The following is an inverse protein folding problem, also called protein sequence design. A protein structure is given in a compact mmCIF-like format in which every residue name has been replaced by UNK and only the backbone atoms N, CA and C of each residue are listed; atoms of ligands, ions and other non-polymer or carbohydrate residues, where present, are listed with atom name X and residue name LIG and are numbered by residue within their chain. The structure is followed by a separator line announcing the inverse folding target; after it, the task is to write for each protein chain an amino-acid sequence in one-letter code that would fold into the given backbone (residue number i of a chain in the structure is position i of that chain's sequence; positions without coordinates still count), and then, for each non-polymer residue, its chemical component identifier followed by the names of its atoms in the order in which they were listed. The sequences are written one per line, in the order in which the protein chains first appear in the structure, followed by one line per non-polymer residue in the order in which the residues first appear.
data_IF_525530243424
#
_entry.id   IF_525530243424
#
_cell.length_a   1.000
_cell.length_b   1.000
_cell.length_c   1.000
_cell.angle_alpha   90.00
_cell.angle_beta   90.00
_cell.angle_gamma   90.00
#
_symmetry.space_group_name_H-M   'P 1'
#
loop_
_entity.id
_entity.type
_entity.pdbx_description
1 polymer ?
#
# COMPACT_ATOMS: atom_id res chain seq x y z
N UNK A 1 -0.66 -0.42 29.70
CA UNK A 1 0.06 -0.99 29.95
C UNK A 1 0.72 -1.77 31.05
N UNK A 2 0.25 -3.54 30.42
CA UNK A 2 0.93 -4.19 31.60
C UNK A 2 2.24 -4.12 32.54
N UNK A 3 2.20 -3.69 33.81
CA UNK A 3 3.75 -3.09 34.33
C UNK A 3 4.61 -4.31 34.51
N UNK A 4 3.80 -5.73 34.80
CA UNK A 4 4.87 -6.48 36.18
C UNK A 4 4.83 -7.60 34.61
N UNK A 5 6.43 -7.86 34.50
CA UNK A 5 6.99 -8.43 32.94
C UNK A 5 6.20 -10.29 33.45
N UNK A 6 6.28 -10.72 34.61
CA UNK A 6 5.73 -12.62 35.01
C UNK A 6 4.17 -11.91 34.36
N UNK A 7 3.03 -11.08 34.91
CA UNK A 7 1.91 -11.29 33.74
C UNK A 7 2.04 -10.84 32.45
N UNK A 8 2.93 -9.75 31.46
CA UNK A 8 3.29 -9.56 30.63
C UNK A 8 3.65 -11.47 29.35
N UNK A 9 4.47 -12.15 30.17
CA UNK A 9 5.07 -13.36 29.84
C UNK A 9 3.84 -14.10 29.56
N UNK A 10 2.61 -14.21 30.96
CA UNK A 10 1.10 -15.28 30.61
C UNK A 10 0.54 -14.99 30.37
N UNK A 11 0.69 -13.64 29.26
CA UNK A 11 -0.55 -13.64 28.35
C UNK A 11 0.06 -13.49 27.30
N UNK A 12 1.35 -13.55 26.92
CA UNK A 12 1.85 -14.27 25.78
C UNK A 12 1.84 -15.38 25.77
N UNK A 13 1.98 -16.24 26.77
CA UNK A 13 2.27 -17.92 26.61
C UNK A 13 0.51 -17.99 26.03
N UNK A 14 -0.65 -17.52 26.67
CA UNK A 14 -2.15 -17.85 26.97
C UNK A 14 -2.43 -17.36 25.61
N UNK A 15 -1.60 -16.59 24.53
CA UNK A 15 -2.15 -16.31 23.55
C UNK A 15 -1.04 -17.15 22.67
N UNK A 16 -0.14 -18.06 22.33
CA UNK A 16 0.37 -18.75 21.90
C UNK A 16 -0.16 -19.71 21.77
N UNK A 17 -1.15 -20.21 23.03
CA UNK A 17 -1.35 -21.50 23.03
C UNK A 17 -2.73 -21.33 22.43
N UNK A 18 -3.52 -19.88 22.47
CA UNK A 18 -4.63 -19.72 21.71
C UNK A 18 -4.59 -20.02 20.54
N UNK A 19 -3.46 -19.71 20.02
CA UNK A 19 -3.35 -20.07 18.06
C UNK A 19 -3.39 -21.50 17.96
N UNK A 20 -3.26 -22.14 18.66
CA UNK A 20 -3.86 -23.85 18.38
C UNK A 20 -5.11 -24.24 18.66
N UNK A 21 -6.10 -23.19 19.32
CA UNK A 21 -7.56 -23.10 19.90
C UNK A 21 -8.37 -24.20 18.54
N UNK A 22 -9.70 -24.89 18.39
CA UNK A 22 -10.42 -25.28 17.85
C UNK A 22 -10.84 -24.58 16.78
N UNK A 23 -11.42 -23.76 17.35
CA UNK A 23 -12.04 -22.65 16.54
C UNK A 23 -10.98 -21.43 16.01
N UNK A 24 -11.02 -21.58 14.59
CA UNK A 24 -10.46 -20.14 13.40
C UNK A 24 -10.30 -19.02 14.11
N UNK A 25 -11.53 -18.83 15.09
CA UNK A 25 -12.32 -17.23 15.28
C UNK A 25 -11.36 -16.96 16.87
N UNK A 26 -11.12 -17.82 17.72
CA UNK A 26 -10.31 -17.99 18.41
C UNK A 26 -8.33 -17.24 18.34
N UNK A 27 -7.94 -18.78 17.46
CA UNK A 27 -6.52 -18.59 17.04
C UNK A 27 -6.74 -16.99 15.72
N UNK A 28 -7.51 -16.53 15.39
CA UNK A 28 -7.38 -15.29 14.44
C UNK A 28 -7.44 -14.22 15.24
N UNK A 29 -8.21 -13.96 16.31
CA UNK A 29 -8.56 -12.89 17.79
C UNK A 29 -6.50 -13.19 18.51
N UNK A 30 -6.20 -14.65 18.40
CA UNK A 30 -4.85 -14.88 19.56
C UNK A 30 -3.56 -14.09 18.56
N UNK A 31 -3.71 -14.19 17.21
CA UNK A 31 -2.78 -13.60 15.98
C UNK A 31 -3.20 -12.27 16.73
N UNK A 32 -4.17 -11.21 16.23
CA UNK A 32 -4.16 -9.95 15.85
C UNK A 32 -4.11 -9.49 17.52
N UNK A 33 -4.10 -10.42 18.65
CA UNK A 33 -3.90 -9.60 20.07
C UNK A 33 -2.26 -9.69 20.32
N UNK A 34 -1.16 -10.68 19.54
CA UNK A 34 -0.24 -10.50 19.78
C UNK A 34 0.54 -9.46 18.57
N UNK A 35 0.25 -9.39 17.49
CA UNK A 35 0.16 -7.77 16.92
C UNK A 35 0.45 -6.81 17.50
N UNK A 36 -0.56 -6.58 18.59
CA UNK A 36 -0.90 -5.21 19.19
C UNK A 36 0.14 -5.01 20.00
N UNK A 37 0.33 -6.39 21.07
CA UNK A 37 1.59 -6.43 22.19
C UNK A 37 2.56 -5.70 21.58
N UNK A 38 3.28 -6.28 19.88
CA UNK A 38 4.31 -5.62 19.65
C UNK A 38 5.78 -6.30 19.57
N UNK A 39 5.63 -7.65 20.60
CA UNK A 39 6.89 -7.90 21.27
C UNK A 39 7.36 -8.89 19.55
N UNK A 40 8.44 -8.31 19.50
CA UNK A 40 8.87 -8.84 17.75
C UNK A 40 8.92 -10.37 18.20
N UNK A 41 9.53 -10.93 19.48
CA UNK A 41 9.97 -12.13 19.61
C UNK A 41 8.74 -13.15 19.17
N UNK A 42 7.68 -12.59 19.22
CA UNK A 42 6.66 -14.29 18.81
C UNK A 42 6.33 -13.91 16.94
N UNK A 43 7.71 -13.20 16.28
CA UNK A 43 7.16 -13.34 15.11
C UNK A 43 7.45 -14.73 14.76
N UNK A 44 8.27 -15.72 15.18
CA UNK A 44 8.37 -17.23 14.30
C UNK A 44 7.51 -17.41 14.46
N UNK A 45 6.32 -17.35 15.60
CA UNK A 45 4.98 -17.97 15.84
C UNK A 45 4.16 -17.93 14.98
N UNK A 46 3.69 -16.50 15.10
CA UNK A 46 3.04 -15.74 13.64
C UNK A 46 3.43 -16.73 12.32
N UNK A 47 4.73 -16.42 11.72
CA UNK A 47 5.19 -17.14 10.56
C UNK A 47 4.27 -18.65 10.48
N UNK A 48 4.77 -19.53 11.57
CA UNK A 48 3.78 -20.84 11.34
C UNK A 48 2.22 -20.68 10.94
N UNK A 49 1.52 -19.80 11.58
CA UNK A 49 0.61 -19.11 11.66
C UNK A 49 -0.47 -18.75 10.16
N UNK A 50 0.38 -18.35 9.12
CA UNK A 50 0.81 -18.50 7.61
C UNK A 50 -0.05 -19.51 7.15
N UNK A 51 0.16 -20.85 7.53
CA UNK A 51 -0.27 -22.13 7.15
C UNK A 51 -1.40 -22.56 7.60
N UNK A 52 -1.68 -21.79 8.12
CA UNK A 52 -3.68 -22.40 8.96
C UNK A 52 -4.73 -22.12 7.49
N UNK A 53 -5.67 -23.22 7.63
CA UNK A 53 -6.56 -23.72 6.71
C UNK A 53 -7.30 -22.25 6.93
N UNK A 54 -7.83 -21.47 7.57
CA UNK A 54 -8.40 -20.51 7.82
C UNK A 54 -7.50 -19.43 7.29
N UNK A 55 -8.15 -19.01 5.91
CA UNK A 55 -8.09 -17.41 5.44
C UNK A 55 -7.87 -16.43 6.62
N UNK A 56 -8.85 -16.43 7.38
CA UNK A 56 -9.30 -15.36 8.13
C UNK A 56 -7.31 -15.14 9.46
N UNK A 57 -7.59 -16.76 9.63
CA UNK A 57 -6.13 -16.69 10.68
C UNK A 57 -4.71 -16.20 9.82
N UNK A 58 -4.86 -16.57 8.30
CA UNK A 58 -4.11 -16.42 7.86
C UNK A 58 -3.39 -14.94 7.96
N UNK A 59 -4.43 -14.14 7.12
CA UNK A 59 -5.17 -12.57 7.54
C UNK A 59 -4.65 -12.26 8.87
N UNK A 60 -5.14 -12.43 9.47
CA UNK A 60 -4.62 -11.74 11.47
C UNK A 60 -3.16 -12.51 11.57
N UNK A 61 -2.45 -13.35 11.26
CA UNK A 61 -0.95 -13.33 11.21
C UNK A 61 -0.17 -12.28 10.75
N UNK A 62 -0.23 -11.95 9.20
CA UNK A 62 -0.08 -11.01 7.92
C UNK A 62 -0.09 -10.19 8.83
N UNK A 63 -1.10 -9.59 9.17
CA UNK A 63 -1.69 -7.98 9.57
C UNK A 63 -0.73 -8.36 11.02
N UNK A 64 -0.40 -9.15 11.54
CA UNK A 64 0.42 -9.21 13.34
C UNK A 64 1.68 -8.99 12.61
N UNK A 65 2.40 -9.85 11.52
CA UNK A 65 3.58 -9.83 11.31
C UNK A 65 4.20 -8.08 10.61
N UNK A 66 2.81 -7.26 10.01
CA UNK A 66 3.02 -5.77 9.33
C UNK A 66 3.20 -4.91 10.13
N UNK A 67 2.65 -4.88 11.67
CA UNK A 67 2.58 -4.23 13.29
C UNK A 67 3.92 -4.58 13.58
N UNK A 68 4.30 -5.40 13.60
CA UNK A 68 5.74 -5.63 14.83
C UNK A 68 6.99 -4.94 13.57
N UNK A 69 6.75 -4.81 12.13
CA UNK A 69 7.57 -4.55 11.64
C UNK A 69 8.60 -5.43 11.51
N UNK A 70 8.68 -6.53 11.63
CA UNK A 70 9.56 -7.55 10.75
C UNK A 70 10.05 -8.36 10.13
N UNK A 71 11.19 -7.37 9.21
CA UNK A 71 12.17 -7.29 7.96
C UNK A 71 12.25 -8.97 7.55
N UNK A 72 12.73 -9.99 9.08
CA UNK A 72 12.96 -11.58 8.69
C UNK A 72 11.64 -12.09 8.27
N UNK A 73 10.72 -11.67 8.41
CA UNK A 73 9.20 -12.34 7.88
C UNK A 73 8.62 -12.55 6.69
N UNK A 74 9.60 -11.13 5.49
CA UNK A 74 9.33 -10.22 4.43
C UNK A 74 9.30 -11.72 3.31
N UNK A 75 10.42 -13.16 3.32
CA UNK A 75 9.85 -14.07 2.81
C UNK A 75 9.27 -14.87 2.67
N UNK A 76 8.47 -15.27 3.87
CA UNK A 76 7.33 -16.01 4.30
C UNK A 76 5.80 -15.17 3.49
N UNK A 77 6.14 -13.55 3.97
CA UNK A 77 5.20 -12.95 3.55
C UNK A 77 4.80 -13.04 1.76
N UNK A 78 6.02 -13.21 1.23
CA UNK A 78 6.13 -13.36 0.05
C UNK A 78 5.70 -14.44 -0.75
N UNK A 79 5.68 -15.86 -0.24
CA UNK A 79 5.02 -17.00 -0.57
C UNK A 79 3.56 -16.96 0.10
N UNK A 80 3.27 -16.16 1.11
CA UNK A 80 1.63 -16.00 0.96
C UNK A 80 1.08 -15.07 0.29
N UNK A 81 1.76 -14.07 -0.58
CA UNK A 81 1.38 -13.63 -1.43
C UNK A 81 1.06 -14.02 -2.64
N UNK A 82 0.73 -15.70 -2.89
CA UNK A 82 0.36 -16.21 -4.08
C UNK A 82 -0.79 -17.40 -3.21
N UNK A 83 -1.56 -16.81 -1.86
CA UNK A 83 -2.33 -17.11 -1.62
C UNK A 83 -4.10 -17.33 -2.53
N UNK A 84 -4.89 -18.42 -2.27
CA UNK A 84 -5.90 -18.72 -2.90
C UNK A 84 -6.96 -17.02 -2.83
N UNK A 85 -7.07 -16.86 -1.62
CA UNK A 85 -7.57 -15.70 -1.20
C UNK A 85 -7.29 -14.66 -1.38
N UNK A 86 -8.12 -13.74 -1.71
CA UNK A 86 -7.95 -12.33 -2.48
C UNK A 86 -7.65 -11.44 -1.07
N UNK A 87 -8.43 -11.33 0.18
CA UNK A 87 -7.85 -10.93 1.14
C UNK A 87 -6.82 -11.00 2.08
N UNK A 88 -6.44 -12.33 1.73
CA UNK A 88 -5.01 -12.91 2.44
C UNK A 88 -4.23 -12.37 1.69
N UNK A 89 -4.41 -11.87 0.08
CA UNK A 89 -3.18 -11.60 -0.67
C UNK A 89 -2.81 -9.60 -0.60
N UNK A 90 -4.49 -9.04 -0.22
CA UNK A 90 -4.58 -8.14 -0.22
C UNK A 90 -3.86 -7.56 1.16
N UNK A 91 -3.84 -8.05 2.44
CA UNK A 91 -3.07 -8.45 3.72
C UNK A 91 -1.58 -8.43 3.53
N UNK A 92 -0.83 -9.22 2.72
CA UNK A 92 0.23 -9.19 2.17
C UNK A 92 0.81 -7.81 1.75
N UNK A 93 0.08 -7.39 0.99
CA UNK A 93 0.49 -6.16 0.68
C UNK A 93 0.60 -4.92 1.42
N UNK A 94 -0.50 -5.05 2.27
CA UNK A 94 -0.72 -4.29 3.27
C UNK A 94 0.74 -4.21 4.63
N UNK A 95 0.70 -5.32 4.91
CA UNK A 95 2.13 -5.94 5.76
C UNK A 95 3.43 -5.06 5.14
N UNK A 96 3.69 -5.73 3.87
CA UNK A 96 4.48 -5.18 3.12
C UNK A 96 5.14 -3.77 3.60
N UNK A 97 4.05 -2.97 3.08
CA UNK A 97 3.68 -1.70 2.76
C UNK A 97 4.41 -0.86 4.31
N UNK A 98 3.70 -2.00 5.44
CA UNK A 98 3.75 -1.28 7.04
C UNK A 98 5.24 -1.62 7.08
N UNK A 99 6.02 -2.96 6.71
CA UNK A 99 7.41 -2.94 7.20
C UNK A 99 8.38 -2.10 6.82
N UNK A 100 7.93 -1.60 5.19
CA UNK A 100 8.30 -0.50 4.86
C UNK A 100 9.77 -0.67 3.89
N UNK A 101 10.35 -2.11 4.05
CA UNK A 101 11.65 -2.38 3.35
C UNK A 101 11.47 -2.74 1.75
N UNK A 102 12.51 -1.72 1.18
CA UNK A 102 13.17 -2.12 0.15
C UNK A 102 13.05 -3.37 -0.75
N UNK A 103 13.33 -4.62 0.07
CA UNK A 103 13.37 -6.03 -0.15
C UNK A 103 11.95 -6.54 -0.51
N UNK A 104 10.72 -5.64 0.21
CA UNK A 104 9.41 -5.98 -0.60
C UNK A 104 8.91 -5.50 -1.60
N UNK A 105 9.76 -4.72 -2.42
CA UNK A 105 9.36 -3.81 -4.05
C UNK A 105 9.36 -4.93 -4.67
N UNK A 106 10.03 -6.57 -4.78
CA UNK A 106 9.95 -7.38 -6.14
C UNK A 106 8.41 -8.25 -5.88
N UNK A 107 8.16 -8.56 -4.60
CA UNK A 107 6.95 -8.92 -4.63
C UNK A 107 5.37 -8.09 -4.59
N UNK A 108 5.83 -6.96 -4.17
CA UNK A 108 4.79 -5.52 -4.71
C UNK A 108 4.60 -5.68 -6.19
N UNK A 109 5.74 -5.58 -7.08
CA UNK A 109 5.24 -5.20 -8.36
C UNK A 109 4.92 -6.41 -9.20
N UNK A 110 4.78 -7.98 -8.34
CA UNK A 110 3.80 -8.79 -8.66
C UNK A 110 2.53 -8.72 -8.45
N UNK A 111 2.61 -7.82 -7.10
CA UNK A 111 0.97 -7.85 -6.81
C UNK A 111 0.10 -6.67 -7.22
N UNK A 112 0.75 -5.55 -8.09
CA UNK A 112 0.04 -4.65 -9.12
C UNK A 112 -0.88 -5.63 -9.79
N UNK A 113 -0.66 -6.38 -10.48
CA UNK A 113 -1.02 -7.08 -11.64
C UNK A 113 -1.83 -8.16 -11.50
N UNK A 114 -2.25 -7.89 -9.54
CA UNK A 114 -3.24 -9.27 -9.29
C UNK A 114 -4.73 -8.74 -10.05
N UNK A 115 -5.13 -10.29 -10.32
CA UNK A 115 -6.92 -10.39 -10.96
C UNK A 115 -7.70 -9.65 -10.17
N UNK A 116 -7.41 -9.35 -8.83
CA UNK A 116 -8.49 -8.96 -7.69
C UNK A 116 -8.08 -7.19 -7.93
N UNK A 117 -9.20 -6.32 -7.78
CA UNK A 117 -8.69 -4.75 -7.68
C UNK A 117 -7.91 -4.45 -6.88
N UNK A 118 -8.63 -4.70 -4.97
CA UNK A 118 -8.23 -4.51 -3.93
C UNK A 118 -7.22 -4.95 -3.20
N UNK A 119 -6.56 -5.94 -3.67
CA UNK A 119 -4.74 -6.44 -4.12
C UNK A 119 -4.13 -5.54 -5.03
N UNK A 120 -4.35 -4.90 -5.95
CA UNK A 120 -3.44 -4.24 -6.86
C UNK A 120 -3.65 -2.60 -6.57
N UNK A 121 -4.75 -2.45 -5.93
CA UNK A 121 -5.12 -1.10 -4.63
C UNK A 121 -3.80 -1.33 -3.57
N UNK A 122 -3.50 -1.83 -2.86
CA UNK A 122 -3.44 -2.21 -1.68
C UNK A 122 -1.54 -2.63 -1.80
N UNK A 123 -1.59 -2.68 -2.87
CA UNK A 123 0.22 -3.05 -3.86
C UNK A 123 0.62 -1.56 -3.88
N UNK A 124 0.02 -0.66 -4.93
CA UNK A 124 0.27 0.48 -5.25
C UNK A 124 0.28 1.40 -3.97
N UNK A 125 -0.90 1.35 -2.94
CA UNK A 125 -0.12 2.23 -1.66
C UNK A 125 0.81 1.66 -0.93
N UNK A 126 1.26 0.33 -0.83
CA UNK A 126 2.44 0.03 0.03
C UNK A 126 3.55 0.20 -0.61
N UNK A 127 3.48 0.50 -2.22
CA UNK A 127 4.73 1.19 -3.36
C UNK A 127 4.95 2.24 -2.74
N UNK A 128 3.85 3.09 -2.67
CA UNK A 128 4.21 4.92 -2.62
C UNK A 128 4.29 4.87 -1.10
N UNK A 129 4.19 4.07 0.27
CA UNK A 129 4.71 3.90 1.24
C UNK A 129 6.17 3.62 0.75
N UNK A 130 7.08 3.07 0.89
CA UNK A 130 7.91 2.52 0.19
C UNK A 130 8.83 3.59 -0.08
N UNK A 131 8.13 4.73 -1.13
CA UNK A 131 9.01 5.78 -1.91
C UNK A 131 10.04 5.48 -2.96
N UNK A 132 10.16 3.91 -3.47
CA UNK A 132 11.11 3.43 -4.11
C UNK A 132 10.71 4.24 -5.59
N UNK A 133 11.62 4.72 -6.74
CA UNK A 133 11.58 4.75 -7.79
C UNK A 133 11.58 3.57 -8.88
N UNK A 134 12.25 2.16 -8.47
CA UNK A 134 11.91 1.09 -9.01
C UNK A 134 10.34 1.42 -9.33
N UNK A 135 9.26 1.55 -8.39
CA UNK A 135 8.02 1.57 -8.94
C UNK A 135 6.83 1.88 -9.75
N UNK A 136 8.47 3.30 -10.01
CA UNK A 136 7.22 4.20 -11.25
C UNK A 136 6.59 3.62 -12.46
N UNK A 137 7.48 3.07 -13.02
CA UNK A 137 6.97 2.19 -14.14
C UNK A 137 5.67 1.53 -14.04
N UNK A 138 5.61 0.94 -13.46
CA UNK A 138 4.44 -0.19 -12.82
C UNK A 138 3.33 0.54 -12.01
N UNK A 139 3.28 1.79 -11.38
CA UNK A 139 2.51 2.48 -10.98
C UNK A 139 1.96 3.40 -12.27
N UNK A 140 2.55 4.01 -13.14
CA UNK A 140 2.28 4.38 -14.30
C UNK A 140 0.98 3.55 -15.11
N UNK A 141 1.70 2.50 -15.00
CA UNK A 141 0.97 1.42 -15.78
C UNK A 141 -0.89 1.19 -15.05
N UNK A 142 -0.71 1.34 -13.78
CA UNK A 142 -1.87 1.79 -13.00
C UNK A 142 -2.54 2.73 -13.43
N UNK A 143 -1.77 3.66 -13.89
CA UNK A 143 -2.99 4.88 -14.02
C UNK A 143 -4.21 4.90 -15.12
N UNK A 144 -3.90 3.60 -15.78
CA UNK A 144 -4.61 3.14 -17.15
C UNK A 144 -5.72 1.60 -16.46
N UNK A 145 -6.11 1.27 -15.13
CA UNK A 145 -6.65 0.61 -14.50
C UNK A 145 -7.71 0.52 -14.55
N UNK A 146 -8.73 -0.66 -14.93
CA UNK A 146 -9.93 -0.77 -15.18
C UNK A 146 -10.90 0.01 -13.84
N UNK A 147 -9.98 -0.71 -12.65
CA UNK A 147 -10.50 0.12 -11.53
C UNK A 147 -10.03 1.49 -11.25
N UNK A 148 -11.14 2.45 -11.07
CA UNK A 148 -10.99 3.78 -10.24
C UNK A 148 -9.94 3.71 -9.20
N UNK A 149 -10.12 3.14 -7.89
CA UNK A 149 -9.27 3.02 -6.77
C UNK A 149 -8.58 2.59 -6.98
N UNK A 150 -8.03 2.30 -7.99
CA UNK A 150 -6.51 1.55 -8.58
C UNK A 150 -6.00 2.73 -8.95
N UNK A 151 -6.52 3.68 -9.86
CA UNK A 151 -5.85 4.56 -10.89
C UNK A 151 -5.79 5.82 -9.72
N UNK A 152 -6.90 5.94 -8.64
CA UNK A 152 -6.32 6.86 -7.63
C UNK A 152 -5.33 6.22 -6.61
N UNK A 153 -5.08 4.98 -5.90
CA UNK A 153 -4.16 4.56 -5.12
C UNK A 153 -2.27 4.71 -6.44
N UNK A 154 -2.50 4.91 -7.56
CA UNK A 154 -1.61 4.66 -8.37
C UNK A 154 -1.04 6.83 -8.38
N UNK A 155 -2.01 7.35 -8.59
CA UNK A 155 -1.29 8.51 -8.62
C UNK A 155 -1.41 9.18 -7.02
N UNK A 156 -1.94 8.93 -5.93
CA UNK A 156 -1.13 9.03 -4.99
C UNK A 156 0.35 8.86 -4.63
N UNK A 157 0.64 7.11 -4.63
CA UNK A 157 1.73 6.39 -4.74
C UNK A 157 3.28 7.40 -5.46
N UNK A 158 2.78 7.61 -6.71
CA UNK A 158 3.60 8.45 -7.51
C UNK A 158 3.77 10.02 -7.06
N UNK A 159 3.28 10.24 -6.53
CA UNK A 159 3.16 11.60 -5.78
C UNK A 159 3.79 11.85 -4.68
N UNK A 160 3.98 10.69 -3.42
CA UNK A 160 4.35 10.39 -2.29
C UNK A 160 5.91 9.93 -2.87
N UNK A 161 6.39 9.10 -3.74
CA UNK A 161 7.28 9.03 -4.59
C UNK A 161 8.17 10.62 -4.97
N UNK A 162 7.31 11.09 -5.29
CA UNK A 162 8.22 12.48 -5.95
C UNK A 162 9.14 12.51 -6.54
N UNK A 163 9.25 11.34 -7.48
CA UNK A 163 10.02 11.86 -8.63
C UNK A 163 9.60 12.01 -9.96
N UNK A 164 10.05 13.01 -10.28
CA UNK A 164 10.04 13.58 -11.49
C UNK A 164 10.26 12.62 -13.12
N UNK A 165 10.85 11.88 -12.71
CA UNK A 165 11.25 11.21 -13.87
C UNK A 165 9.88 10.22 -14.10
N UNK A 166 8.46 10.68 -13.30
CA UNK A 166 7.21 10.09 -13.86
C UNK A 166 6.72 11.22 -14.58
N UNK A 167 7.14 12.30 -14.85
CA UNK A 167 6.90 14.01 -15.31
C UNK A 167 6.20 13.64 -17.01
N UNK A 168 7.06 12.92 -17.72
CA UNK A 168 6.79 13.12 -19.38
C UNK A 168 5.52 12.04 -19.28
N UNK A 169 5.78 10.66 -18.69
CA UNK A 169 4.18 10.35 -18.42
C UNK A 169 3.23 10.71 -18.52
N UNK A 170 3.29 11.21 -17.42
CA UNK A 170 1.77 11.99 -16.87
C UNK A 170 1.41 13.27 -17.64
N UNK A 171 2.57 14.10 -18.41
CA UNK A 171 2.05 15.25 -19.05
C UNK A 171 0.97 14.41 -20.65
N UNK A 172 1.83 13.02 -20.68
CA UNK A 172 0.93 12.81 -21.88
C UNK A 172 -0.15 11.78 -21.71
N UNK A 173 -0.42 11.37 -20.24
CA UNK A 173 -2.00 11.03 -20.04
C UNK A 173 -2.48 12.41 -19.76
N UNK A 174 -2.57 13.68 -19.42
CA UNK A 174 -3.17 14.85 -19.38
C UNK A 174 -4.19 14.75 -21.03
N UNK A 175 -4.09 14.15 -22.08
CA UNK A 175 -4.38 14.17 -23.60
C UNK A 175 -4.80 12.78 -23.48
N UNK A 176 -5.29 12.12 -22.83
CA UNK A 176 -6.05 10.91 -22.23
C UNK A 176 -7.67 11.65 -22.93
N UNK A 177 -8.29 10.26 -23.75
CA UNK A 177 -9.56 10.76 -24.02
C UNK A 177 -10.28 9.92 -22.66
N UNK A 178 -10.07 9.40 -21.58
CA UNK A 178 -10.70 9.35 -19.77
C UNK A 178 -10.27 10.27 -19.31
N UNK A 179 -11.58 11.26 -18.86
CA UNK A 179 -11.75 12.29 -18.11
C UNK A 179 -10.97 12.03 -16.73
N UNK A 180 -11.42 10.72 -16.29
CA UNK A 180 -10.59 10.15 -15.08
C UNK A 180 -8.98 9.65 -14.87
N UNK A 181 -8.30 9.76 -16.24
CA UNK A 181 -7.10 9.46 -16.54
C UNK A 181 -6.61 10.52 -16.44
N UNK A 182 -6.94 11.46 -17.28
CA UNK A 182 -6.17 12.97 -17.27
C UNK A 182 -6.44 13.65 -15.69
N UNK A 183 -7.49 13.24 -14.72
CA UNK A 183 -7.97 14.04 -13.76
C UNK A 183 -6.74 13.53 -12.35
N UNK A 184 -6.38 12.03 -12.32
CA UNK A 184 -5.20 11.48 -11.55
C UNK A 184 -4.11 11.85 -12.11
N UNK A 185 -3.93 12.39 -13.44
CA UNK A 185 -2.35 12.75 -14.00
C UNK A 185 -1.90 13.94 -13.58
N UNK A 186 -3.22 15.01 -13.81
CA UNK A 186 -3.45 16.50 -13.16
C UNK A 186 -2.77 16.51 -11.45
N UNK A 187 -2.96 15.54 -10.73
CA UNK A 187 -3.58 15.58 -8.81
C UNK A 187 -1.95 14.62 -9.32
N UNK A 188 -1.04 13.82 -9.79
CA UNK A 188 0.21 13.29 -9.63
C UNK A 188 0.85 14.47 -10.14
N UNK A 189 0.77 15.29 -10.88
CA UNK A 189 1.73 16.49 -11.41
C UNK A 189 2.28 17.60 -10.50
N UNK A 190 0.62 17.59 -9.82
CA UNK A 190 0.37 18.76 -8.22
C UNK A 190 1.35 18.39 -7.52
N UNK A 191 1.33 17.04 -7.00
CA UNK A 191 1.64 16.66 -5.84
C UNK A 191 3.60 16.46 -6.06
N UNK A 192 4.06 16.36 -7.27
CA UNK A 192 5.35 16.25 -7.73
C UNK A 192 6.11 18.09 -7.59
N UNK A 193 5.24 18.84 -7.68
CA UNK A 193 5.70 20.24 -7.26
C UNK A 193 6.21 21.26 -8.37
N UNK A 194 6.92 20.46 -9.45
CA UNK A 194 7.87 20.61 -10.32
C UNK A 194 7.06 22.23 -11.24
N UNK A 195 7.70 23.26 -11.28
CA UNK A 195 7.25 24.37 -11.53
C UNK A 195 7.17 24.73 -13.76
N UNK A 196 7.83 23.91 -14.02
CA UNK A 196 8.04 23.51 -15.54
C UNK A 196 6.48 23.13 -16.04
N UNK A 197 5.68 22.65 -14.65
CA UNK A 197 4.23 22.10 -15.57
C UNK A 197 3.26 23.05 -15.20
N UNK A 198 3.47 24.04 -15.10
CA UNK A 198 2.48 25.12 -14.67
C UNK A 198 1.83 25.65 -15.85
N UNK A 199 2.50 26.09 -16.88
CA UNK A 199 1.70 26.33 -18.34
C UNK A 199 1.14 25.34 -18.93
N UNK A 200 1.21 23.76 -18.42
CA UNK A 200 0.67 22.89 -18.59
C UNK A 200 -0.91 22.71 -18.14
N UNK A 201 -0.64 22.87 -16.71
CA UNK A 201 -1.75 23.09 -15.83
C UNK A 201 -2.97 23.90 -16.13
N UNK A 202 -2.08 25.26 -16.20
CA UNK A 202 -2.83 26.61 -16.89
C UNK A 202 -3.89 25.82 -17.56
N UNK A 203 -3.44 25.68 -19.04
CA UNK A 203 -3.88 25.13 -20.24
C UNK A 203 -5.30 24.01 -19.48
N UNK A 204 -4.88 23.07 -18.70
CA UNK A 204 -5.74 21.88 -18.52
C UNK A 204 -7.24 22.23 -17.40
N UNK A 205 -6.91 24.00 -17.34
CA UNK A 205 -8.51 24.80 -16.99
C UNK A 205 -9.39 25.25 -17.57
N UNK A 206 -8.52 24.50 -19.22
CA UNK A 206 -9.81 25.28 -20.01
C UNK A 206 -10.37 23.34 -20.62
N UNK A 207 -10.31 22.75 -19.30
CA UNK A 207 -10.55 20.72 -19.95
C UNK A 207 -12.26 20.94 -20.09
N UNK A 208 -12.66 20.28 -20.96
CA UNK A 208 -14.39 19.72 -21.07
C UNK A 208 -14.92 19.28 -19.59
N UNK A 209 -14.07 18.55 -18.73
CA UNK A 209 -14.64 18.29 -18.02
C UNK A 209 -14.41 18.63 -16.34
N UNK A 210 -15.59 18.77 -15.48
CA UNK A 210 -15.33 20.20 -14.82
C UNK A 210 -14.16 19.28 -13.48
N UNK A 211 -14.48 17.95 -13.17
CA UNK A 211 -13.14 17.35 -12.00
C UNK A 211 -11.91 17.45 -12.89
N UNK A 212 -11.68 17.72 -13.96
CA UNK A 212 -10.08 18.18 -14.51
C UNK A 212 -9.81 19.35 -14.16
N UNK A 213 -10.86 20.10 -14.46
CA UNK A 213 -10.34 21.26 -14.05
C UNK A 213 -9.78 21.72 -12.43
N UNK A 214 -11.34 21.28 -11.80
CA UNK A 214 -11.36 21.60 -10.59
C UNK A 214 -9.62 21.13 -9.93
N UNK A 215 -8.93 19.79 -10.61
CA UNK A 215 -7.23 19.37 -10.29
C UNK A 215 -6.47 20.31 -10.83
N UNK A 216 -6.63 20.59 -11.55
CA UNK A 216 -5.85 21.65 -12.06
C UNK A 216 -5.84 22.56 -11.54
N UNK A 217 -6.31 23.34 -10.69
CA UNK A 217 -6.81 24.30 -9.72
C UNK A 217 -6.35 23.73 -8.44
N UNK A 218 -6.44 22.67 -7.99
CA UNK A 218 -5.63 22.21 -6.66
C UNK A 218 -3.86 22.22 -7.24
N UNK A 219 -3.41 21.36 -8.33
CA UNK A 219 -2.35 20.81 -8.89
C UNK A 219 -1.46 22.26 -8.69
N UNK A 220 -1.67 23.26 -9.55
CA UNK A 220 -1.49 24.98 -9.34
C UNK A 220 -1.24 25.49 -7.95
N UNK A 221 -1.84 25.46 -6.91
CA UNK A 221 -1.77 25.52 -6.01
C UNK A 221 -1.05 24.81 -4.88
N UNK A 222 -0.85 23.70 -5.18
CA UNK A 222 0.00 22.50 -4.64
C UNK A 222 1.44 22.93 -4.89
N UNK A 223 1.87 23.56 -6.43
CA UNK A 223 3.03 23.67 -7.03
C UNK A 223 3.40 25.51 -6.59
N UNK A 224 2.68 26.22 -6.37
CA UNK A 224 2.49 27.61 -5.74
C UNK A 224 3.17 27.56 -4.32
N UNK A 225 2.48 26.63 -3.69
CA UNK A 225 3.10 26.24 -1.95
C UNK A 225 4.59 26.11 -1.34
N UNK A 226 5.07 25.22 -3.03
CA UNK A 226 6.43 24.45 -2.33
C UNK A 226 7.56 25.97 -2.96
N UNK A 227 7.28 26.95 -2.77
CA UNK A 227 7.97 28.38 -2.84
C UNK A 227 7.94 29.13 -1.76
N UNK A 228 6.87 28.54 -0.78
CA UNK A 228 7.06 29.27 0.63
C UNK A 228 7.52 29.10 1.90
N UNK A 229 8.28 27.87 1.59
CA UNK A 229 9.39 26.88 2.32
C UNK A 229 10.18 26.76 2.19
#
# INVERSE_FOLDING_TARGET
MIQNPAYQQMVLDTFCTALEDASPAVRAKAAEALGKIGDISIAPILVKTLKDTSPEVRRSAIQALGQLKDEASIPHLLAAGQDSDNFVRQSVAEALGNIGSKVAISALLKLVEDSNYDVRKSAADALGKIGSEVAISALLKLLEDSNSAVRWSAADALGKIGSEAAIPTLLKLLEYPDAEIRQVSAISLGKLGNEDIIPVLIHLLEDSNAQVRESAVDALGNVAQYRVA
#
